data_IF_481715387933
#
_entry.id   IF_481715387933
#
_cell.length_a   1.000
_cell.length_b   1.000
_cell.length_c   1.000
_cell.angle_alpha   90.00
_cell.angle_beta   90.00
_cell.angle_gamma   90.00
#
_symmetry.space_group_name_H-M   'P 1'
#
loop_
_entity.id
_entity.type
_entity.pdbx_description
1 polymer ?
#
# COMPACT_ATOMS: atom_id res chain seq x y z
N UNK A 1 -5.57 5.14 13.89
CA UNK A 1 -5.52 4.45 15.45
C UNK A 1 -7.03 3.63 15.04
N UNK A 2 -7.35 2.34 15.49
CA UNK A 2 -8.03 1.43 14.83
C UNK A 2 -9.57 2.19 14.94
N UNK A 3 -10.85 2.21 14.71
CA UNK A 3 -12.08 2.21 14.98
C UNK A 3 -12.66 1.49 16.35
N UNK A 4 -13.34 1.86 17.23
CA UNK A 4 -14.10 1.14 18.15
C UNK A 4 -15.33 0.27 17.63
N UNK A 5 -15.42 -0.86 17.97
CA UNK A 5 -16.39 -1.83 17.71
C UNK A 5 -15.64 -3.39 17.01
N UNK A 6 -16.35 -3.64 16.27
CA UNK A 6 -16.04 -5.07 15.01
C UNK A 6 -15.64 -4.72 14.49
N UNK A 7 -14.50 -4.63 14.15
CA UNK A 7 -13.32 -4.36 12.98
C UNK A 7 -12.97 -5.27 12.44
N UNK A 8 -12.92 -5.76 10.86
CA UNK A 8 -11.88 -6.49 10.24
C UNK A 8 -10.47 -6.17 9.93
N UNK A 9 -9.56 -6.58 10.47
CA UNK A 9 -7.95 -5.61 9.86
C UNK A 9 -7.47 -6.55 8.76
N UNK A 10 -7.38 -5.92 7.69
CA UNK A 10 -6.80 -6.87 6.21
C UNK A 10 -5.79 -6.50 6.29
N UNK A 11 -4.44 -7.33 5.88
CA UNK A 11 -3.46 -7.04 5.55
C UNK A 11 -3.02 -7.06 3.89
N UNK A 12 -2.57 -6.31 2.94
CA UNK A 12 -2.29 -7.09 1.39
C UNK A 12 -0.72 -6.71 1.35
N UNK A 13 0.08 -7.91 0.96
CA UNK A 13 1.69 -7.22 0.95
C UNK A 13 1.91 -7.74 -0.61
N UNK A 14 3.15 -7.01 -1.03
CA UNK A 14 3.77 -7.57 -2.06
C UNK A 14 4.75 -6.79 -2.75
N UNK A 15 4.97 -7.24 -3.76
CA UNK A 15 5.95 -5.95 -4.68
C UNK A 15 4.95 -5.82 -6.13
N UNK A 16 5.57 -4.26 -6.23
CA UNK A 16 5.12 -3.33 -7.15
C UNK A 16 6.13 -3.11 -8.92
N UNK A 17 5.58 -3.46 -9.66
CA UNK A 17 6.18 -3.31 -10.99
C UNK A 17 5.19 -2.24 -11.96
N UNK A 18 6.16 -1.31 -12.82
CA UNK A 18 5.34 -0.54 -13.67
C UNK A 18 6.57 0.33 -14.16
N UNK A 19 5.74 0.97 -14.82
CA UNK A 19 6.95 2.33 -15.72
C UNK A 19 6.34 3.90 -14.85
N UNK A 20 7.70 5.11 -14.84
CA UNK A 20 7.41 5.73 -14.53
C UNK A 20 7.12 6.74 -16.02
N UNK A 21 6.57 8.08 -15.60
CA UNK A 21 6.08 8.92 -16.46
C UNK A 21 7.28 9.53 -17.50
N UNK A 22 8.32 9.06 -17.69
CA UNK A 22 9.44 9.28 -17.91
C UNK A 22 10.39 7.90 -18.74
N UNK A 23 8.38 7.24 -18.52
CA UNK A 23 9.07 5.38 -19.37
C UNK A 23 9.97 4.63 -18.92
N UNK A 24 10.67 5.07 -18.05
CA UNK A 24 11.65 4.26 -16.88
C UNK A 24 11.03 2.74 -16.26
N UNK A 25 11.32 1.71 -16.64
CA UNK A 25 10.62 0.75 -15.95
C UNK A 25 11.29 0.29 -14.59
N UNK A 26 10.08 0.11 -13.51
CA UNK A 26 10.83 -0.31 -12.18
C UNK A 26 10.32 -1.66 -11.50
N UNK A 27 10.81 -2.22 -10.22
CA UNK A 27 10.21 -3.55 -10.42
C UNK A 27 11.18 -3.53 -8.50
N UNK A 28 9.73 -4.64 -8.03
CA UNK A 28 10.28 -5.08 -6.71
C UNK A 28 10.66 -3.83 -5.02
N UNK A 29 9.55 -3.30 -5.63
CA UNK A 29 9.13 -2.33 -4.93
C UNK A 29 8.58 -2.83 -4.17
N UNK A 30 8.45 -2.52 -2.46
CA UNK A 30 7.63 -3.34 -1.34
C UNK A 30 6.41 -2.92 -1.46
N UNK A 31 5.71 -3.54 -0.95
CA UNK A 31 4.27 -2.56 -0.26
C UNK A 31 3.68 -3.08 0.80
N UNK A 32 2.78 -2.73 1.43
CA UNK A 32 1.74 -3.27 2.77
C UNK A 32 0.88 -1.60 2.65
N UNK A 33 -0.57 -2.38 2.47
CA UNK A 33 -1.80 -2.39 2.70
C UNK A 33 -2.72 -2.35 3.83
N UNK A 34 -3.56 -1.56 4.64
CA UNK A 34 -3.57 -1.89 5.99
C UNK A 34 -4.94 -1.36 5.56
N UNK A 35 -6.42 -2.52 5.59
CA UNK A 35 -7.25 -2.13 5.37
C UNK A 35 -8.26 -1.90 6.72
N UNK A 36 -9.09 -1.62 6.93
CA UNK A 36 -10.01 -1.94 8.13
C UNK A 36 -11.67 -1.67 7.56
N UNK A 37 -12.00 -3.08 7.68
CA UNK A 37 -13.49 -2.78 7.16
C UNK A 37 -14.69 -3.49 8.29
N UNK A 38 -15.45 -2.56 7.98
CA UNK A 38 -16.34 -2.20 9.53
C UNK A 38 -18.36 -2.50 8.44
N UNK A 39 -18.58 -3.39 8.51
CA UNK A 39 -20.19 -3.68 7.87
C UNK A 39 -20.15 -3.28 6.54
N UNK A 40 -18.80 -4.31 5.97
CA UNK A 40 -18.49 -5.00 4.61
C UNK A 40 -18.19 -3.57 3.93
N UNK A 41 -17.80 -2.64 4.78
CA UNK A 41 -17.02 -1.07 3.62
C UNK A 41 -15.76 -1.27 4.67
N UNK A 42 -14.58 -0.56 3.12
CA UNK A 42 -13.05 0.03 3.35
C UNK A 42 -13.60 1.22 4.46
N UNK A 43 -13.21 1.88 5.75
CA UNK A 43 -13.41 2.64 6.51
C UNK A 43 -12.04 3.90 6.48
N UNK A 44 -11.01 2.82 6.46
CA UNK A 44 -9.78 3.39 6.63
C UNK A 44 -8.78 2.50 5.92
N UNK A 45 -7.80 3.18 5.12
CA UNK A 45 -6.51 2.64 4.28
C UNK A 45 -5.40 3.28 4.29
N UNK A 46 -4.40 2.52 5.28
CA UNK A 46 -2.91 2.91 5.47
C UNK A 46 -2.02 1.84 4.37
N UNK A 47 -1.34 2.59 3.62
CA UNK A 47 -0.42 2.50 2.66
C UNK A 47 1.22 2.61 2.80
N UNK A 48 2.01 2.03 2.58
CA UNK A 48 3.39 2.04 3.11
C UNK A 48 3.97 1.62 2.36
N UNK A 49 4.56 2.18 1.29
CA UNK A 49 6.00 1.22 0.45
C UNK A 49 6.99 2.13 0.48
N UNK A 50 7.93 1.84 -0.57
CA UNK A 50 9.52 2.51 -0.50
C UNK A 50 9.87 3.07 -1.90
N UNK A 51 8.89 3.18 -2.42
CA UNK A 51 8.59 4.28 -3.80
C UNK A 51 9.59 5.12 -3.85
N UNK A 52 9.59 5.62 -2.57
CA UNK A 52 10.26 7.19 -2.56
C UNK A 52 11.98 6.50 -2.39
N UNK A 53 12.26 5.72 -1.55
CA UNK A 53 13.51 5.36 -1.75
C UNK A 53 14.02 5.02 -3.15
N UNK A 54 13.73 4.43 -4.12
CA UNK A 54 13.78 3.49 -5.35
C UNK A 54 14.05 4.90 -6.11
N UNK A 55 12.85 6.40 -6.23
CA UNK A 55 12.97 7.38 -6.89
C UNK A 55 14.48 7.96 -6.42
N UNK A 56 14.97 7.98 -5.34
CA UNK A 56 15.89 8.59 -4.84
C UNK A 56 17.64 8.04 -5.23
N UNK A 57 17.57 7.17 -5.96
CA UNK A 57 18.84 6.14 -6.20
C UNK A 57 18.74 6.68 -7.69
N UNK A 58 17.79 6.79 -8.48
CA UNK A 58 18.49 7.47 -10.03
C UNK A 58 18.21 8.48 -10.14
#
# INVERSE_FOLDING_TARGET
MQSAGDAAIVYCRGTLSGEWPDGTTFTGIRFIDRFEVVGDKLTQQDVWNDIAETKAKT
#
